data_IF_448992267417
#
_entry.id   IF_448992267417
#
_cell.length_a   1.000
_cell.length_b   1.000
_cell.length_c   1.000
_cell.angle_alpha   90.00
_cell.angle_beta   90.00
_cell.angle_gamma   90.00
#
_symmetry.space_group_name_H-M   'P 1'
#
loop_
_entity.id
_entity.type
_entity.pdbx_description
1 polymer ?
#
# COMPACT_ATOMS: atom_id res chain seq x y z
N UNK A 1 14.38 33.99 -50.55
CA UNK A 1 13.68 34.13 -51.66
C UNK A 1 12.09 34.01 -50.82
N UNK A 2 11.32 34.92 -50.27
CA UNK A 2 9.72 34.21 -49.56
C UNK A 2 9.11 34.17 -51.22
N UNK A 3 8.14 33.27 -51.09
CA UNK A 3 7.24 33.17 -52.64
C UNK A 3 6.04 33.26 -51.90
N UNK A 4 6.08 34.45 -51.94
CA UNK A 4 4.39 35.47 -52.03
C UNK A 4 3.79 34.21 -52.68
N UNK A 5 2.37 33.83 -52.46
CA UNK A 5 1.15 33.10 -53.42
C UNK A 5 0.50 34.24 -53.88
N UNK A 6 0.71 34.67 -55.09
CA UNK A 6 -0.65 35.06 -56.17
C UNK A 6 -2.12 34.86 -55.70
N UNK A 7 -2.66 36.01 -55.12
CA UNK A 7 -4.38 35.89 -54.60
C UNK A 7 -4.87 34.88 -55.84
N UNK A 8 -5.29 33.91 -55.99
CA UNK A 8 -6.19 33.49 -56.70
C UNK A 8 -7.05 34.59 -57.02
N UNK A 9 -7.36 34.89 -58.32
CA UNK A 9 -8.58 35.66 -59.19
C UNK A 9 -9.98 35.35 -58.32
N UNK A 10 -10.85 36.61 -58.46
CA UNK A 10 -11.78 36.24 -57.92
C UNK A 10 -13.01 34.78 -58.37
N UNK A 11 -12.57 33.97 -57.04
CA UNK A 11 -13.61 32.71 -57.30
C UNK A 11 -14.80 32.57 -56.98
N UNK A 12 -15.32 32.91 -57.83
CA UNK A 12 -16.85 32.90 -57.87
C UNK A 12 -17.24 31.43 -58.01
N UNK A 13 -16.89 30.63 -56.85
CA UNK A 13 -17.81 29.27 -56.54
C UNK A 13 -18.83 29.32 -55.23
N UNK A 14 -20.09 28.79 -55.65
CA UNK A 14 -20.92 28.95 -54.32
C UNK A 14 -20.50 28.07 -53.08
N UNK A 15 -20.85 28.53 -52.12
CA UNK A 15 -20.09 28.09 -50.81
C UNK A 15 -20.49 26.60 -50.81
N UNK A 16 -21.55 26.06 -51.32
CA UNK A 16 -22.44 24.59 -50.89
C UNK A 16 -21.38 23.72 -51.67
N UNK A 17 -20.45 24.44 -53.01
CA UNK A 17 -19.45 23.58 -53.62
C UNK A 17 -18.27 22.97 -52.54
N UNK A 18 -18.44 24.14 -51.61
CA UNK A 18 -16.48 24.18 -51.13
C UNK A 18 -16.89 23.26 -49.52
N UNK A 19 -18.31 23.88 -49.31
CA UNK A 19 -18.46 23.65 -47.62
C UNK A 19 -20.11 22.81 -47.71
N UNK A 20 -20.56 21.27 -48.27
CA UNK A 20 -21.67 21.29 -48.44
C UNK A 20 -22.58 21.06 -47.63
N UNK A 21 -22.12 21.09 -46.05
CA UNK A 21 -22.46 20.74 -44.48
C UNK A 21 -22.70 22.07 -43.97
N UNK A 22 -22.20 22.99 -44.36
CA UNK A 22 -21.78 24.81 -43.98
C UNK A 22 -23.26 25.50 -43.68
N UNK A 23 -23.63 25.76 -42.04
CA UNK A 23 -24.69 26.37 -42.41
C UNK A 23 -24.78 27.92 -42.26
N UNK A 24 -25.04 28.98 -43.60
CA UNK A 24 -24.93 29.88 -43.57
C UNK A 24 -25.62 30.98 -42.58
N UNK A 25 -26.91 30.56 -42.19
CA UNK A 25 -27.71 31.10 -41.37
C UNK A 25 -27.45 31.57 -39.81
N UNK A 26 -26.06 30.90 -38.98
CA UNK A 26 -25.47 30.83 -38.26
C UNK A 26 -24.63 31.99 -38.49
N UNK A 27 -24.17 32.55 -37.00
CA UNK A 27 -23.34 33.73 -37.19
C UNK A 27 -21.66 33.58 -37.31
N UNK A 28 -21.60 32.35 -36.63
CA UNK A 28 -20.35 31.58 -36.51
C UNK A 28 -20.82 29.76 -37.04
N UNK A 29 -20.31 29.47 -38.47
CA UNK A 29 -20.14 28.14 -38.46
C UNK A 29 -18.89 27.07 -38.16
N UNK A 30 -18.56 26.31 -37.94
CA UNK A 30 -17.23 25.48 -37.69
C UNK A 30 -17.62 24.40 -37.57
N UNK A 31 -16.55 24.00 -38.46
CA UNK A 31 -16.70 22.43 -39.27
C UNK A 31 -15.83 21.32 -39.83
N UNK A 32 -15.43 20.13 -38.97
CA UNK A 32 -14.30 19.67 -40.11
C UNK A 32 -15.09 18.51 -41.22
N UNK A 33 -14.46 19.16 -42.72
CA UNK A 33 -14.18 18.64 -43.63
C UNK A 33 -13.18 17.28 -43.92
N UNK A 34 -13.50 16.19 -44.51
CA UNK A 34 -12.54 15.12 -44.88
C UNK A 34 -11.43 16.04 -46.12
N UNK A 35 -11.82 16.88 -47.31
CA UNK A 35 -10.46 17.56 -47.83
C UNK A 35 -11.43 18.79 -48.72
N UNK A 36 -10.91 19.15 -48.98
CA UNK A 36 -11.51 20.75 -49.95
C UNK A 36 -11.25 19.94 -51.45
N UNK A 37 -11.88 21.24 -52.23
CA UNK A 37 -11.89 21.39 -53.69
C UNK A 37 -10.32 21.01 -54.37
N UNK A 38 -9.45 21.74 -53.74
CA UNK A 38 -8.33 22.37 -54.38
C UNK A 38 -7.24 20.74 -53.36
N UNK A 39 -7.70 20.54 -52.39
CA UNK A 39 -7.12 19.58 -51.67
C UNK A 39 -7.81 18.29 -50.99
N UNK A 40 -8.69 16.83 -52.25
CA UNK A 40 -9.38 16.44 -51.78
C UNK A 40 -8.96 15.10 -50.52
N UNK A 41 -7.77 15.31 -50.41
CA UNK A 41 -7.20 14.19 -48.91
C UNK A 41 -6.40 14.47 -48.27
N UNK A 42 -6.75 15.91 -47.55
CA UNK A 42 -6.17 16.53 -46.76
C UNK A 42 -7.78 17.13 -45.36
N UNK A 43 -7.48 16.57 -44.73
CA UNK A 43 -8.67 17.19 -43.67
C UNK A 43 -8.50 18.51 -43.07
N UNK A 44 -9.57 19.84 -43.61
CA UNK A 44 -9.36 21.07 -43.24
C UNK A 44 -10.75 20.97 -41.98
N UNK A 45 -10.21 22.50 -41.65
CA UNK A 45 -11.15 23.62 -40.85
C UNK A 45 -11.57 24.06 -41.21
N UNK A 46 -13.04 23.95 -42.03
CA UNK A 46 -14.40 25.02 -42.49
C UNK A 46 -14.57 25.81 -41.39
N UNK A 47 -14.57 27.11 -41.44
CA UNK A 47 -14.91 28.42 -40.57
C UNK A 47 -15.83 29.46 -41.37
N UNK A 48 -16.85 29.95 -40.96
CA UNK A 48 -18.18 30.95 -41.75
C UNK A 48 -18.23 31.71 -40.42
N UNK A 49 -18.00 33.11 -40.66
CA UNK A 49 -18.28 33.86 -39.90
C UNK A 49 -19.08 34.87 -40.59
N UNK A 50 -20.29 35.20 -40.33
CA UNK A 50 -21.42 36.24 -41.04
C UNK A 50 -20.97 37.60 -40.89
N UNK A 51 -21.11 38.66 -42.25
CA UNK A 51 -20.89 39.90 -41.83
C UNK A 51 -22.38 40.72 -40.98
N UNK A 52 -21.80 41.57 -39.99
CA UNK A 52 -22.66 41.69 -39.26
C UNK A 52 -23.50 43.49 -39.99
N UNK A 53 -24.53 42.77 -40.42
CA UNK A 53 -25.48 43.71 -41.42
C UNK A 53 -25.77 43.47 -42.90
N UNK A 54 -25.39 42.39 -43.53
CA UNK A 54 -25.52 41.08 -44.18
C UNK A 54 -26.25 39.93 -44.15
N UNK A 55 -27.62 40.03 -45.12
CA UNK A 55 -28.24 38.12 -44.44
C UNK A 55 -27.47 37.04 -45.08
N UNK A 56 -26.84 37.89 -46.40
CA UNK A 56 -25.70 36.78 -47.25
C UNK A 56 -24.80 36.76 -47.28
N UNK A 57 -24.16 37.52 -46.81
CA UNK A 57 -22.55 37.75 -47.28
C UNK A 57 -21.61 37.69 -45.72
N UNK A 58 -20.40 37.05 -45.92
CA UNK A 58 -19.37 36.36 -44.80
C UNK A 58 -18.37 36.01 -45.60
N UNK A 59 -17.81 35.81 -44.46
CA UNK A 59 -15.82 35.54 -44.47
C UNK A 59 -16.18 33.67 -44.69
N UNK A 60 -15.24 33.29 -45.72
CA UNK A 60 -15.10 31.73 -45.76
C UNK A 60 -13.97 31.50 -45.51
N UNK A 61 -13.26 30.69 -44.35
CA UNK A 61 -11.98 30.39 -44.07
C UNK A 61 -11.68 28.91 -44.42
N UNK A 62 -10.77 28.40 -45.03
CA UNK A 62 -10.22 26.90 -44.79
C UNK A 62 -8.88 26.81 -44.36
N UNK A 63 -8.63 26.19 -43.06
CA UNK A 63 -7.32 25.60 -42.21
C UNK A 63 -7.61 24.14 -42.27
N UNK A 64 -5.75 23.74 -43.11
CA UNK A 64 -5.70 22.84 -43.24
C UNK A 64 -4.91 21.96 -41.87
N UNK A 65 -5.67 21.38 -41.04
CA UNK A 65 -5.41 20.32 -39.61
C UNK A 65 -4.49 19.39 -39.68
N UNK A 66 -3.70 18.70 -39.24
CA UNK A 66 -3.39 17.14 -38.47
C UNK A 66 -3.02 17.50 -36.98
N UNK A 67 -3.78 16.37 -36.75
CA UNK A 67 -3.02 15.96 -35.55
C UNK A 67 -2.05 15.26 -35.61
N UNK A 68 -1.58 14.41 -36.32
CA UNK A 68 -0.71 13.41 -36.41
C UNK A 68 0.87 13.68 -35.59
N UNK A 69 0.99 14.65 -35.55
CA UNK A 69 2.30 15.48 -34.83
C UNK A 69 2.51 15.64 -32.91
N UNK A 70 0.93 15.62 -32.93
CA UNK A 70 0.90 15.56 -31.66
C UNK A 70 0.78 14.48 -30.87
N UNK A 71 0.75 13.15 -31.39
CA UNK A 71 1.14 11.85 -31.13
C UNK A 71 2.13 12.03 -30.36
N UNK A 72 3.37 12.84 -30.94
CA UNK A 72 4.82 12.61 -30.56
C UNK A 72 5.09 13.38 -29.19
N UNK A 73 4.41 14.54 -29.05
CA UNK A 73 3.97 15.46 -27.85
C UNK A 73 3.20 14.32 -26.67
N UNK A 74 2.35 13.85 -26.91
CA UNK A 74 1.80 12.75 -26.01
C UNK A 74 2.43 11.56 -26.08
N UNK A 75 3.98 11.23 -26.45
CA UNK A 75 4.20 9.95 -26.09
C UNK A 75 5.13 10.31 -24.24
N UNK A 76 5.57 11.20 -24.14
CA UNK A 76 6.10 11.75 -22.77
C UNK A 76 4.85 11.05 -22.00
N UNK A 77 3.39 10.96 -22.24
CA UNK A 77 2.34 10.98 -20.90
C UNK A 77 1.76 9.55 -21.83
N UNK A 78 2.12 8.66 -21.03
CA UNK A 78 1.65 6.89 -21.12
C UNK A 78 0.23 6.99 -21.17
N UNK A 79 -0.17 7.95 -19.85
CA UNK A 79 -1.27 7.51 -19.73
C UNK A 79 -2.36 8.54 -21.06
N UNK A 80 -1.68 9.38 -22.48
CA UNK A 80 -2.41 9.86 -23.08
C UNK A 80 -2.33 8.98 -24.09
N UNK A 81 -3.42 8.27 -24.73
CA UNK A 81 -3.35 7.20 -25.80
C UNK A 81 -3.34 7.75 -26.53
N UNK A 82 -4.08 9.24 -27.05
CA UNK A 82 -4.53 10.14 -28.10
C UNK A 82 -5.21 11.31 -27.64
N UNK A 83 -5.72 12.05 -29.02
CA UNK A 83 -6.60 13.26 -28.93
C UNK A 83 -7.85 13.38 -29.99
N UNK A 84 -8.85 13.74 -30.01
CA UNK A 84 -9.47 14.42 -31.20
C UNK A 84 -9.82 16.16 -30.98
N UNK A 85 -9.94 16.31 -31.87
CA UNK A 85 -10.87 17.23 -32.30
C UNK A 85 -12.00 17.69 -32.73
N UNK A 86 -13.29 18.06 -31.61
CA UNK A 86 -14.88 17.69 -32.44
C UNK A 86 -15.37 18.72 -32.80
N UNK A 87 -15.84 18.98 -33.70
CA UNK A 87 -16.61 20.33 -34.81
C UNK A 87 -17.70 20.00 -34.52
N UNK A 88 -18.97 20.28 -33.85
CA UNK A 88 -20.15 19.78 -33.79
C UNK A 88 -20.83 18.67 -34.49
N UNK A 89 -20.76 17.76 -35.58
CA UNK A 89 -21.29 16.36 -35.88
C UNK A 89 -19.66 15.81 -36.41
N UNK A 90 -18.77 16.63 -36.51
CA UNK A 90 -17.75 15.82 -37.03
C UNK A 90 -16.67 16.04 -36.17
N UNK A 91 -15.83 14.62 -36.17
CA UNK A 91 -14.37 14.78 -35.37
C UNK A 91 -13.25 14.04 -36.15
N UNK A 92 -11.85 15.04 -35.80
CA UNK A 92 -10.77 14.61 -36.00
C UNK A 92 -9.65 14.14 -35.16
N UNK A 93 -9.73 12.88 -35.36
CA UNK A 93 -8.53 11.88 -34.46
C UNK A 93 -7.19 12.08 -35.07
N UNK A 94 -6.19 11.87 -33.56
CA UNK A 94 -5.02 11.70 -33.86
C UNK A 94 -4.23 10.75 -34.23
N UNK A 95 -5.45 9.60 -34.59
CA UNK A 95 -4.54 8.56 -34.90
C UNK A 95 -5.35 8.20 -36.33
N UNK A 96 -6.14 8.34 -36.30
CA UNK A 96 -6.74 8.49 -38.12
C UNK A 96 -6.42 10.14 -38.56
N UNK A 97 -6.25 10.22 -39.46
CA UNK A 97 -6.22 11.47 -40.44
C UNK A 97 -7.70 11.63 -41.23
N UNK A 98 -8.89 11.06 -40.93
CA UNK A 98 -9.90 10.70 -41.35
C UNK A 98 -11.18 11.90 -40.69
N UNK A 99 -11.98 12.28 -41.22
CA UNK A 99 -13.32 13.07 -40.32
C UNK A 99 -13.84 11.81 -40.38
N UNK A 100 -14.25 11.84 -38.83
CA UNK A 100 -15.63 10.96 -38.29
C UNK A 100 -16.98 12.32 -37.59
N UNK A 101 -17.54 11.26 -37.73
CA UNK A 101 -18.86 11.20 -36.84
C UNK A 101 -18.88 11.46 -35.38
N UNK A 102 -19.26 12.23 -34.69
CA UNK A 102 -19.28 12.35 -33.08
C UNK A 102 -19.68 11.30 -32.66
N UNK A 103 -20.34 10.76 -33.13
CA UNK A 103 -20.90 9.12 -32.27
C UNK A 103 -20.23 8.00 -32.34
N UNK A 104 -19.32 8.12 -33.52
CA UNK A 104 -18.85 7.29 -33.64
C UNK A 104 -17.36 6.91 -32.92
N UNK A 105 -16.88 8.31 -31.89
CA UNK A 105 -15.72 8.24 -30.78
C UNK A 105 -15.57 7.31 -29.92
N UNK A 106 -14.83 6.66 -29.15
CA UNK A 106 -14.62 6.10 -28.02
C UNK A 106 -14.87 6.75 -27.29
N UNK A 107 -15.31 6.05 -25.72
CA UNK A 107 -15.18 7.30 -24.45
C UNK A 107 -14.50 7.90 -24.54
N UNK A 108 -14.71 9.19 -23.88
CA UNK A 108 -13.72 10.22 -23.88
C UNK A 108 -12.88 10.07 -22.03
N UNK A 109 -11.64 10.01 -22.18
CA UNK A 109 -10.80 10.45 -20.81
C UNK A 109 -11.31 12.29 -19.97
N UNK A 110 -11.16 12.92 -21.19
CA UNK A 110 -11.46 14.56 -21.31
C UNK A 110 -12.21 15.11 -21.47
N UNK A 111 -12.85 15.92 -21.63
CA UNK A 111 -13.27 17.01 -22.67
C UNK A 111 -13.74 18.27 -22.60
N UNK A 112 -12.80 19.17 -23.24
CA UNK A 112 -12.79 20.91 -23.01
C UNK A 112 -13.44 21.70 -24.22
N UNK A 113 -14.92 22.30 -24.09
CA UNK A 113 -15.05 23.11 -25.00
C UNK A 113 -14.54 24.40 -24.83
N UNK A 114 -14.23 25.05 -26.00
CA UNK A 114 -13.62 26.42 -26.01
C UNK A 114 -14.64 27.27 -26.50
N UNK A 115 -14.65 28.33 -25.02
CA UNK A 115 -15.62 29.00 -25.11
C UNK A 115 -15.80 29.91 -26.07
N UNK A 116 -17.05 29.99 -26.97
CA UNK A 116 -17.32 30.82 -27.83
C UNK A 116 -17.46 30.30 -29.26
N UNK A 117 -16.51 29.34 -29.27
CA UNK A 117 -16.67 28.28 -30.49
C UNK A 117 -17.19 27.12 -30.74
N UNK A 118 -18.09 26.63 -31.57
CA UNK A 118 -18.27 25.39 -31.61
C UNK A 118 -17.29 23.87 -31.50
N UNK A 119 -16.21 23.89 -31.23
CA UNK A 119 -15.08 23.07 -31.19
C UNK A 119 -15.33 22.52 -29.68
N UNK A 120 -14.34 21.25 -29.64
CA UNK A 120 -14.68 20.55 -28.36
C UNK A 120 -12.71 20.11 -28.77
N UNK A 121 -12.45 19.70 -27.79
CA UNK A 121 -11.04 19.37 -27.85
C UNK A 121 -11.42 17.88 -26.51
N UNK A 122 -10.95 16.78 -26.77
CA UNK A 122 -11.07 15.59 -26.97
C UNK A 122 -9.75 14.58 -26.28
N UNK A 123 -9.51 14.82 -25.58
CA UNK A 123 -8.44 13.58 -24.66
C UNK A 123 -8.95 12.09 -24.42
N UNK A 124 -8.02 11.02 -24.77
CA UNK A 124 -8.12 9.91 -24.53
C UNK A 124 -6.48 9.57 -24.09
N UNK A 125 -6.99 8.34 -23.30
CA UNK A 125 -6.00 7.53 -21.87
C UNK A 125 -6.79 5.86 -21.04
N UNK A 126 -5.89 5.72 -21.09
CA UNK A 126 -6.19 4.72 -19.33
C UNK A 126 -5.36 5.68 -18.45
N UNK A 127 -6.70 5.42 -17.33
CA UNK A 127 -6.24 6.09 -15.61
C UNK A 127 -5.01 4.92 -15.32
N UNK A 128 -4.77 3.73 -15.74
CA UNK A 128 -3.11 3.26 -15.09
C UNK A 128 -2.70 2.87 -16.60
N UNK A 129 -1.85 3.10 -16.61
CA UNK A 129 -0.70 3.01 -17.55
C UNK A 129 -0.17 1.55 -16.94
N UNK A 130 0.41 0.30 -18.40
CA UNK A 130 0.77 -1.04 -18.27
C UNK A 130 2.07 -1.01 -16.82
N UNK A 131 2.61 0.04 -17.03
CA UNK A 131 3.93 -0.14 -16.02
C UNK A 131 3.22 -0.16 -14.90
N UNK A 132 2.14 0.78 -14.40
CA UNK A 132 1.90 1.14 -13.00
C UNK A 132 1.39 -0.36 -12.28
N UNK A 133 0.80 -1.03 -13.34
CA UNK A 133 0.67 -2.48 -12.43
C UNK A 133 1.90 -3.19 -11.89
N UNK A 134 3.23 -2.97 -12.81
CA UNK A 134 4.12 -3.50 -12.19
C UNK A 134 4.67 -2.69 -11.23
N UNK A 135 4.49 -1.59 -10.67
CA UNK A 135 5.38 -1.08 -10.08
C UNK A 135 4.20 -1.15 -8.48
N UNK A 136 3.18 -1.64 -8.61
CA UNK A 136 2.21 -1.53 -7.88
C UNK A 136 2.45 -2.53 -6.92
N UNK A 137 2.99 -4.18 -7.74
CA UNK A 137 3.18 -5.53 -7.86
C UNK A 137 4.35 -5.51 -7.04
N UNK A 138 5.50 -4.68 -7.67
CA UNK A 138 6.84 -4.88 -6.90
C UNK A 138 6.61 -4.29 -5.49
N UNK A 139 6.44 -3.18 -5.90
CA UNK A 139 5.99 -2.19 -4.10
C UNK A 139 5.05 -2.74 -3.03
N UNK A 140 3.67 -3.95 -3.68
CA UNK A 140 2.94 -4.69 -2.56
C UNK A 140 3.88 -5.96 -1.90
N UNK A 141 4.73 -6.72 -3.01
CA UNK A 141 5.60 -7.76 -2.44
C UNK A 141 6.69 -7.28 -1.74
N UNK A 142 7.04 -6.01 -2.03
CA UNK A 142 8.25 -5.39 -0.79
C UNK A 142 7.75 -5.16 0.87
N UNK A 143 6.44 -4.53 0.36
CA UNK A 143 5.62 -4.30 1.83
C UNK A 143 5.53 -5.24 2.66
N UNK A 144 5.11 -6.07 2.05
CA UNK A 144 4.54 -7.50 2.40
C UNK A 144 6.36 -8.74 3.26
N UNK A 145 7.25 -8.23 2.58
CA UNK A 145 8.01 -8.65 2.99
C UNK A 145 9.29 -8.19 4.42
N UNK A 146 9.19 -6.82 4.52
CA UNK A 146 8.95 -5.92 5.57
C UNK A 146 8.14 -5.97 6.64
N UNK A 147 6.97 -6.29 6.47
CA UNK A 147 6.20 -6.91 7.18
C UNK A 147 6.09 -7.88 8.06
N UNK A 148 6.59 -8.96 6.96
CA UNK A 148 6.89 -10.52 7.67
C UNK A 148 7.96 -10.77 8.38
N UNK A 149 9.15 -9.68 7.68
CA UNK A 149 10.47 -9.90 8.74
C UNK A 149 10.73 -8.93 9.58
N UNK A 150 9.28 -7.71 10.15
CA UNK A 150 9.15 -7.18 11.68
C UNK A 150 8.63 -8.22 12.40
N UNK A 151 7.49 -8.67 11.54
CA UNK A 151 6.45 -10.03 12.73
C UNK A 151 7.91 -10.49 13.26
N UNK A 152 8.36 -11.90 12.24
CA UNK A 152 9.44 -12.54 12.68
C UNK A 152 10.49 -12.33 13.59
N UNK A 153 10.69 -11.09 13.54
CA UNK A 153 11.80 -10.85 14.30
C UNK A 153 11.43 -10.37 15.52
N UNK A 154 9.99 -9.63 16.01
CA UNK A 154 8.91 -9.31 17.24
C UNK A 154 8.86 -10.77 17.99
N UNK A 155 8.45 -11.48 17.25
CA UNK A 155 8.28 -13.23 17.81
C UNK A 155 9.67 -13.59 18.18
N UNK A 156 10.64 -13.52 17.39
CA UNK A 156 12.08 -14.00 17.86
C UNK A 156 12.66 -13.50 18.83
N UNK A 157 12.30 -12.20 18.94
CA UNK A 157 12.35 -11.83 20.75
C UNK A 157 11.40 -12.10 21.40
N UNK A 158 10.76 -12.03 21.35
CA UNK A 158 9.30 -12.42 22.57
C UNK A 158 9.47 -14.53 23.06
N UNK A 159 10.04 -14.85 21.99
CA UNK A 159 10.35 -16.03 22.54
C UNK A 159 11.65 -16.77 23.37
N UNK A 160 12.34 -15.75 23.86
CA UNK A 160 13.65 -16.20 24.13
C UNK A 160 13.44 -16.41 25.90
N UNK A 161 12.52 -17.29 26.45
CA UNK A 161 12.02 -17.49 28.11
C UNK A 161 13.56 -17.82 28.64
N UNK A 162 14.10 -18.81 28.29
CA UNK A 162 15.57 -19.40 28.83
C UNK A 162 16.42 -17.99 29.27
N UNK A 163 16.74 -17.62 28.30
CA UNK A 163 17.21 -16.43 28.67
C UNK A 163 17.31 -15.73 30.09
N UNK A 164 15.99 -15.59 30.28
CA UNK A 164 15.48 -14.41 30.74
C UNK A 164 15.36 -15.22 32.52
N UNK A 165 15.19 -16.82 32.50
CA UNK A 165 15.19 -17.60 33.18
C UNK A 165 16.69 -17.55 34.38
N UNK A 166 17.71 -17.65 33.12
CA UNK A 166 19.39 -17.35 33.80
C UNK A 166 19.33 -16.46 34.27
N UNK A 167 19.12 -15.44 33.51
CA UNK A 167 18.96 -13.58 34.01
C UNK A 167 18.58 -13.56 35.80
N UNK A 168 17.69 -14.00 35.72
CA UNK A 168 16.62 -14.02 37.16
C UNK A 168 17.35 -14.64 37.92
N UNK A 169 18.01 -15.80 38.13
CA UNK A 169 18.81 -16.38 39.04
C UNK A 169 19.77 -15.68 39.38
N UNK A 170 20.46 -14.93 38.38
CA UNK A 170 21.85 -14.52 38.11
C UNK A 170 21.91 -12.63 39.30
N UNK A 171 20.60 -12.23 39.07
CA UNK A 171 19.77 -10.86 39.75
C UNK A 171 19.06 -11.48 41.00
N UNK A 172 18.91 -12.24 41.63
CA UNK A 172 18.50 -12.86 42.84
C UNK A 172 17.21 -12.42 42.80
N UNK A 173 16.59 -12.56 41.66
CA UNK A 173 14.75 -12.40 41.16
C UNK A 173 14.36 -13.55 41.56
N UNK A 174 14.81 -14.90 42.18
CA UNK A 174 14.41 -16.05 42.75
C UNK A 174 14.61 -16.11 44.64
N UNK A 175 13.77 -16.39 45.52
CA UNK A 175 13.80 -16.50 46.33
C UNK A 175 12.90 -17.93 46.98
N UNK A 176 13.17 -18.37 48.53
CA UNK A 176 12.64 -19.23 49.08
C UNK A 176 11.33 -19.14 50.46
N UNK A 177 10.58 -19.62 49.64
CA UNK A 177 9.26 -19.49 50.70
C UNK A 177 9.66 -20.88 51.80
N UNK A 178 9.16 -21.02 52.99
CA UNK A 178 9.07 -21.96 53.77
C UNK A 178 7.52 -22.35 54.57
N UNK A 179 7.53 -23.43 54.21
CA UNK A 179 5.99 -23.97 54.60
C UNK A 179 6.18 -24.96 55.48
N UNK A 180 5.52 -24.59 56.59
CA UNK A 180 5.66 -25.88 57.95
C UNK A 180 4.89 -26.92 57.52
N UNK A 181 5.18 -28.03 57.63
CA UNK A 181 4.94 -29.28 57.73
C UNK A 181 4.23 -29.33 59.11
N UNK A 182 2.85 -29.91 59.17
CA UNK A 182 2.36 -30.64 60.40
C UNK A 182 1.62 -31.51 60.55
N UNK A 183 1.62 -32.71 61.95
CA UNK A 183 1.29 -33.54 61.83
C UNK A 183 -0.13 -33.28 61.88
N UNK A 184 -0.80 -34.69 61.32
CA UNK A 184 -2.54 -33.98 61.59
C UNK A 184 -3.06 -34.62 63.25
N UNK A 185 -2.30 -35.07 63.77
CA UNK A 185 -2.64 -36.14 64.86
C UNK A 185 -2.66 -34.84 66.00
N UNK A 186 -1.65 -33.91 66.25
CA UNK A 186 -1.15 -33.50 67.39
C UNK A 186 -0.35 -32.00 66.96
N UNK A 187 -0.84 -31.07 65.79
CA UNK A 187 -0.41 -30.25 64.99
C UNK A 187 1.28 -29.79 64.94
N UNK A 188 1.85 -30.83 65.67
CA UNK A 188 3.19 -30.33 65.55
C UNK A 188 4.02 -30.37 64.18
N UNK A 189 4.67 -29.52 63.93
CA UNK A 189 5.68 -29.29 63.14
C UNK A 189 6.52 -30.84 62.89
N UNK A 190 6.94 -31.13 62.16
CA UNK A 190 7.94 -32.37 61.76
C UNK A 190 8.52 -32.31 60.36
N UNK A 191 8.49 -31.21 59.59
CA UNK A 191 9.27 -30.33 58.49
C UNK A 191 8.99 -29.38 57.84
N UNK A 192 9.44 -28.80 56.90
CA UNK A 192 9.13 -27.79 56.12
C UNK A 192 9.51 -28.39 54.47
N UNK A 193 8.24 -27.64 53.71
CA UNK A 193 8.45 -27.44 52.30
C UNK A 193 9.59 -25.88 52.10
N UNK A 194 10.48 -26.20 50.97
CA UNK A 194 11.17 -25.38 50.26
C UNK A 194 10.96 -24.84 48.84
N UNK A 195 9.68 -24.06 48.64
CA UNK A 195 9.05 -23.28 47.55
C UNK A 195 9.53 -22.19 47.12
N UNK A 196 9.97 -22.10 46.17
CA UNK A 196 10.91 -21.23 45.04
C UNK A 196 9.74 -20.19 44.76
N UNK A 197 10.06 -19.24 44.97
CA UNK A 197 9.45 -17.81 43.93
C UNK A 197 9.75 -17.37 43.34
N UNK A 198 9.39 -16.57 42.04
CA UNK A 198 10.08 -15.43 41.31
C UNK A 198 9.25 -14.56 41.26
N UNK A 199 10.29 -13.01 41.97
CA UNK A 199 9.64 -11.70 41.43
C UNK A 199 10.68 -11.04 40.70
N UNK A 200 9.74 -10.87 39.47
CA UNK A 200 10.12 -10.28 38.28
C UNK A 200 9.63 -8.62 38.03
N UNK A 201 10.88 -8.00 37.77
CA UNK A 201 11.22 -6.48 38.62
C UNK A 201 9.81 -5.57 37.52
N UNK A 202 9.55 -6.45 36.25
CA UNK A 202 8.49 -5.54 35.27
C UNK A 202 7.09 -6.28 35.60
N UNK A 203 7.32 -7.76 35.84
CA UNK A 203 5.70 -8.63 35.33
C UNK A 203 5.80 -9.02 36.73
N UNK A 204 6.19 -8.55 37.82
CA UNK A 204 5.95 -8.87 39.52
C UNK A 204 5.48 -10.44 39.95
N UNK A 205 5.28 -11.19 40.87
CA UNK A 205 5.20 -12.42 41.55
C UNK A 205 4.68 -12.98 40.04
N UNK A 206 6.04 -14.34 39.52
CA UNK A 206 5.60 -15.26 38.99
C UNK A 206 4.88 -16.34 39.11
N UNK A 207 4.24 -17.32 38.95
CA UNK A 207 3.77 -18.33 39.61
C UNK A 207 4.56 -19.34 39.30
N UNK A 208 4.54 -20.38 39.79
CA UNK A 208 5.65 -22.08 39.75
C UNK A 208 5.21 -22.56 38.74
N UNK A 209 4.10 -22.48 38.80
CA UNK A 209 3.75 -23.71 37.33
C UNK A 209 4.41 -22.97 36.20
N UNK A 210 4.37 -21.52 35.49
CA UNK A 210 4.59 -21.00 34.45
C UNK A 210 6.38 -20.57 34.38
N UNK A 211 7.13 -21.16 35.41
CA UNK A 211 8.61 -20.73 35.37
C UNK A 211 8.75 -22.26 35.13
N UNK A 212 8.15 -22.96 35.76
CA UNK A 212 8.80 -24.39 36.24
C UNK A 212 8.64 -24.97 34.59
N UNK A 213 7.50 -25.15 33.93
CA UNK A 213 7.24 -25.66 33.03
C UNK A 213 8.37 -24.78 31.89
N UNK A 214 8.69 -23.21 32.09
CA UNK A 214 9.56 -23.17 30.54
C UNK A 214 10.87 -23.34 31.37
N UNK A 215 11.16 -24.01 32.55
CA UNK A 215 12.77 -24.28 33.09
C UNK A 215 12.47 -25.75 32.21
N UNK A 216 11.68 -26.34 32.24
CA UNK A 216 12.03 -27.91 31.84
C UNK A 216 11.76 -28.14 30.09
N UNK A 217 11.07 -26.59 29.38
CA UNK A 217 10.75 -26.38 27.87
C UNK A 217 12.10 -25.89 27.58
N UNK A 218 13.01 -25.26 27.85
CA UNK A 218 14.48 -25.34 28.01
C UNK A 218 15.59 -26.31 28.42
N UNK A 219 15.13 -27.36 28.95
CA UNK A 219 16.30 -28.07 29.85
C UNK A 219 17.30 -27.45 30.91
N UNK A 220 16.63 -26.16 31.51
CA UNK A 220 16.99 -25.58 32.52
C UNK A 220 16.68 -25.56 34.14
N UNK A 221 15.75 -27.02 33.90
CA UNK A 221 15.02 -27.41 35.12
C UNK A 221 16.30 -28.15 36.09
N UNK A 222 17.31 -28.43 36.01
CA UNK A 222 19.04 -29.33 37.07
C UNK A 222 19.36 -27.72 37.61
N UNK A 223 19.80 -26.27 36.48
CA UNK A 223 20.05 -25.25 36.79
C UNK A 223 19.45 -24.44 38.01
N UNK A 224 18.32 -24.16 37.74
CA UNK A 224 17.38 -24.24 38.61
C UNK A 224 17.08 -24.78 40.00
N UNK A 225 17.06 -26.04 40.17
CA UNK A 225 17.00 -26.76 41.14
C UNK A 225 18.66 -26.74 41.93
N UNK A 226 19.57 -26.78 40.97
CA UNK A 226 21.10 -26.15 41.73
C UNK A 226 21.16 -25.23 42.69
N UNK A 227 20.32 -23.82 41.83
CA UNK A 227 20.12 -22.60 42.56
C UNK A 227 19.28 -22.70 44.14
N UNK A 228 18.33 -23.20 43.89
CA UNK A 228 17.36 -23.84 44.87
C UNK A 228 18.22 -23.93 46.04
N UNK A 229 19.24 -25.04 45.94
CA UNK A 229 19.47 -25.71 47.14
C UNK A 229 20.89 -24.47 47.27
N UNK A 230 21.31 -23.95 46.44
CA UNK A 230 22.14 -22.79 46.61
C UNK A 230 21.24 -22.00 47.59
N UNK A 231 20.70 -21.52 47.63
CA UNK A 231 19.26 -20.52 48.30
C UNK A 231 19.18 -21.63 49.63
N UNK A 232 18.39 -22.59 49.78
CA UNK A 232 18.23 -23.32 50.92
C UNK A 232 19.70 -23.51 51.39
N UNK A 233 20.77 -23.81 51.48
CA UNK A 233 22.17 -23.72 51.64
C UNK A 233 22.50 -22.97 52.77
N UNK A 234 22.30 -21.76 51.89
CA UNK A 234 22.72 -19.97 52.41
C UNK A 234 21.76 -19.72 53.96
N UNK A 235 20.36 -20.26 53.87
CA UNK A 235 19.40 -20.03 54.64
C UNK A 235 19.39 -21.43 55.71
N UNK A 236 19.80 -22.26 55.51
CA UNK A 236 20.12 -22.90 56.80
C UNK A 236 20.50 -23.08 57.85
N UNK A 237 21.77 -22.15 58.02
CA UNK A 237 21.89 -21.52 59.24
C UNK A 237 20.72 -20.83 60.33
N UNK A 238 19.98 -19.78 59.36
CA UNK A 238 19.00 -19.52 59.67
C UNK A 238 17.56 -20.37 60.43
N UNK A 239 17.78 -21.51 59.09
CA UNK A 239 16.71 -22.22 60.06
C UNK A 239 17.11 -23.55 61.06
N UNK A 240 18.45 -23.83 61.31
CA UNK A 240 18.74 -24.55 62.87
C UNK A 240 18.27 -23.98 63.88
N UNK A 241 18.00 -22.41 63.68
CA UNK A 241 17.85 -21.55 64.97
C UNK A 241 16.21 -21.66 65.30
N UNK A 242 16.01 -21.55 64.12
CA UNK A 242 14.39 -21.55 64.42
C UNK A 242 13.10 -22.25 64.61
N UNK A 243 14.13 -23.81 64.37
CA UNK A 243 13.00 -25.01 64.25
C UNK A 243 13.12 -25.47 65.31
N UNK A 244 12.19 -26.16 66.04
CA UNK A 244 12.34 -27.36 66.85
C UNK A 244 12.88 -28.60 66.53
N UNK A 245 14.07 -29.13 67.66
CA UNK A 245 14.67 -30.41 67.80
C UNK A 245 13.92 -31.59 67.48
N UNK A 246 12.94 -31.53 66.89
CA UNK A 246 11.62 -32.51 66.76
C UNK A 246 11.52 -32.86 65.58
N UNK A 247 11.77 -31.74 64.44
CA UNK A 247 11.65 -31.56 63.25
C UNK A 247 13.07 -31.83 62.23
N UNK A 248 14.14 -32.14 63.35
CA UNK A 248 15.86 -32.52 62.34
C UNK A 248 15.53 -33.84 62.35
N UNK A 249 16.23 -34.42 61.31
CA UNK A 249 16.19 -36.26 61.07
C UNK A 249 16.94 -36.14 62.67
N UNK A 250 16.52 -37.20 63.55
CA UNK A 250 17.04 -37.91 64.23
C UNK A 250 17.85 -39.24 63.62
N UNK A 251 18.94 -39.55 63.91
CA UNK A 251 20.02 -40.54 63.10
C UNK A 251 18.93 -41.64 63.55
N UNK A 252 18.26 -42.50 62.50
CA UNK A 252 17.17 -43.60 62.65
C UNK A 252 18.27 -44.41 62.75
N UNK A 253 18.04 -45.85 63.97
CA UNK A 253 18.60 -46.79 64.31
C UNK A 253 18.66 -47.84 63.18
N UNK A 254 19.16 -48.03 62.29
CA UNK A 254 19.36 -49.40 61.30
C UNK A 254 19.34 -50.36 62.52
N UNK A 255 17.92 -51.02 62.56
CA UNK A 255 17.81 -51.88 63.22
C UNK A 255 18.15 -52.95 62.33
N UNK A 256 19.26 -53.95 62.79
CA UNK A 256 19.60 -54.96 62.05
C UNK A 256 18.06 -56.33 61.92
N UNK A 257 17.82 -56.31 60.53
CA UNK A 257 16.51 -57.41 60.47
C UNK A 257 17.37 -58.78 60.62
N UNK A 258 16.92 -59.28 61.81
CA UNK A 258 16.61 -60.84 62.34
C UNK A 258 15.68 -61.55 62.37
N UNK A 259 15.89 -62.67 61.46
CA UNK A 259 14.53 -63.76 61.22
C UNK A 259 14.73 -64.04 59.71
#
# INVERSE_FOLDING_TARGET
MPFAPRPPGSFNLPLNVIAPLSDISRDIDLQLMPGTPLQPNKPALALWIKNPGSLQSGVFATLNITLAPYQLLASGHPEITGMALVAQRSALTSWQSVVMQNKNLPTPLHRQTLTGYPLQFVLYGSTLAFSDYQNILLSGLLLSLLVSGACWLLLSVYKRPGKELIRGMKRGEFHVEYQPLVTSHDGQPYGMEALLRWTHPTKGPIPPDVFIHYAEAQNLIIPLTRHLFQLVSRDAHLLCHTIPPSCLPQPQHFAPASG
#
